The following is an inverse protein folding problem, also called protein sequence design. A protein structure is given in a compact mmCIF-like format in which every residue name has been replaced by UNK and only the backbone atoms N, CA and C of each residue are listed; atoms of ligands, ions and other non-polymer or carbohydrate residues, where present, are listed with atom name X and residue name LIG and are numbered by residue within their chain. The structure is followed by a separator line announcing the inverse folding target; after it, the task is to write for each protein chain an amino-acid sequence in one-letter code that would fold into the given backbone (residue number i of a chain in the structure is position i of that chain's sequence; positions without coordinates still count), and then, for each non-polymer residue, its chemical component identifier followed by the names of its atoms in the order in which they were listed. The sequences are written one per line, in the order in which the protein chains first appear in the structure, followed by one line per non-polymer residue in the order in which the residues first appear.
data_IF_884481384544
#
_entry.id   IF_884481384544
#
_cell.length_a   1.000
_cell.length_b   1.000
_cell.length_c   1.000
_cell.angle_alpha   90.00
_cell.angle_beta   90.00
_cell.angle_gamma   90.00
#
_symmetry.space_group_name_H-M   'P 1'
#
loop_
_entity.id
_entity.type
_entity.pdbx_description
1 polymer ?
#
# COMPACT_ATOMS: atom_id res chain seq x y z
N UNK A 1 35.51 41.42 27.98
CA UNK A 1 34.19 42.07 27.35
C UNK A 1 33.61 41.48 26.17
N UNK A 2 34.32 42.05 24.91
CA UNK A 2 33.85 41.44 23.78
C UNK A 2 33.11 39.52 23.47
N UNK A 3 33.58 38.57 24.28
CA UNK A 3 33.52 37.33 24.42
C UNK A 3 32.21 36.74 24.97
N UNK A 4 32.31 38.04 26.11
CA UNK A 4 31.16 37.57 26.32
C UNK A 4 29.72 37.99 25.98
N UNK A 5 29.76 39.16 25.21
CA UNK A 5 28.46 39.60 24.14
C UNK A 5 28.46 38.75 23.10
N UNK A 6 29.22 37.57 22.53
CA UNK A 6 29.78 37.38 21.31
C UNK A 6 28.91 35.76 21.74
N UNK A 7 28.97 35.61 23.06
CA UNK A 7 28.14 33.91 23.55
C UNK A 7 26.98 34.55 23.48
N UNK A 8 26.50 35.86 24.46
CA UNK A 8 25.25 36.14 24.35
C UNK A 8 24.69 36.28 23.11
N UNK A 9 24.94 36.35 22.30
CA UNK A 9 24.44 36.62 20.68
C UNK A 9 24.15 35.49 20.60
N UNK A 10 25.28 34.06 20.37
CA UNK A 10 25.27 33.24 19.84
C UNK A 10 23.72 32.91 20.79
N UNK A 11 23.43 32.87 21.74
CA UNK A 11 22.68 31.84 22.49
C UNK A 11 21.02 32.67 22.72
N UNK A 12 21.08 34.38 21.85
CA UNK A 12 19.73 34.71 21.13
C UNK A 12 19.63 34.53 19.94
N UNK A 13 20.74 33.75 19.25
CA UNK A 13 20.35 33.59 17.90
C UNK A 13 19.47 31.65 17.68
N UNK A 14 20.24 31.12 18.30
CA UNK A 14 20.10 29.93 19.16
C UNK A 14 18.44 29.96 19.45
N UNK A 15 17.81 30.65 20.26
CA UNK A 15 16.67 30.81 20.65
C UNK A 15 15.32 31.04 19.41
N UNK A 16 15.72 31.49 18.36
CA UNK A 16 14.61 31.90 17.17
C UNK A 16 14.59 30.44 16.62
N UNK A 17 15.84 29.29 16.66
CA UNK A 17 15.51 28.04 15.14
C UNK A 17 14.20 27.42 16.25
N UNK A 18 13.52 27.41 17.09
CA UNK A 18 12.21 26.66 17.64
C UNK A 18 11.30 27.18 17.12
N UNK A 19 11.19 27.25 15.48
CA UNK A 19 9.84 26.79 15.37
C UNK A 19 9.08 25.49 14.92
N UNK A 20 8.70 25.21 15.89
CA UNK A 20 7.70 24.07 16.10
C UNK A 20 6.38 23.78 14.78
N UNK A 21 6.18 22.60 14.53
CA UNK A 21 4.93 22.52 13.29
C UNK A 21 3.63 23.42 13.67
N UNK A 22 3.80 24.38 12.91
CA UNK A 22 2.34 24.49 12.91
C UNK A 22 1.43 23.54 12.76
N UNK A 23 0.53 23.29 13.66
CA UNK A 23 -0.44 22.55 14.06
C UNK A 23 -1.54 23.53 14.02
N UNK A 24 -3.15 23.14 13.58
CA UNK A 24 -4.39 23.85 13.60
C UNK A 24 -4.37 25.17 14.66
N UNK A 25 -3.51 24.47 15.99
CA UNK A 25 -3.43 25.38 17.17
C UNK A 25 -2.46 26.44 17.08
N UNK A 26 -1.61 26.45 16.57
CA UNK A 26 -0.47 27.28 16.60
C UNK A 26 -0.42 28.08 14.67
N UNK A 27 -1.29 27.69 13.78
CA UNK A 27 -1.18 28.74 12.99
C UNK A 27 -1.90 29.72 12.75
N UNK A 28 -0.79 30.62 12.66
CA UNK A 28 -1.33 31.86 12.07
C UNK A 28 -2.08 32.15 11.07
N UNK A 29 -1.79 31.34 9.99
CA UNK A 29 -2.66 31.33 8.65
C UNK A 29 -3.13 30.00 8.26
N UNK A 30 -4.22 29.72 7.88
CA UNK A 30 -4.44 28.48 7.10
C UNK A 30 -3.58 27.58 6.23
N UNK A 31 -2.95 28.62 5.26
CA UNK A 31 -1.82 27.97 4.37
C UNK A 31 -0.53 27.21 5.48
N UNK A 32 -0.53 27.33 6.42
CA UNK A 32 0.52 26.58 7.48
C UNK A 32 0.39 25.56 7.72
N UNK A 33 -1.03 25.44 8.02
CA UNK A 33 -1.76 24.08 8.76
C UNK A 33 -0.94 22.78 7.53
N UNK A 34 -0.47 21.85 8.03
CA UNK A 34 -0.11 20.61 8.15
C UNK A 34 1.17 20.68 7.18
N UNK A 35 1.55 22.14 6.94
CA UNK A 35 3.01 21.91 6.64
C UNK A 35 4.61 21.59 7.36
N UNK A 36 4.85 20.84 7.01
CA UNK A 36 6.23 20.47 7.87
C UNK A 36 7.32 21.89 8.06
N UNK A 37 8.11 22.01 9.02
CA UNK A 37 8.90 22.75 8.99
C UNK A 37 10.20 22.31 8.28
N UNK A 38 10.80 23.69 8.07
CA UNK A 38 12.30 22.98 7.74
C UNK A 38 13.11 21.88 8.82
N UNK A 39 13.04 21.86 10.33
CA UNK A 39 13.46 21.14 10.82
C UNK A 39 13.24 19.88 10.98
N UNK A 40 11.74 19.84 10.95
CA UNK A 40 10.50 18.68 10.27
C UNK A 40 11.37 17.54 9.26
N UNK A 41 11.43 18.48 8.08
CA UNK A 41 11.69 18.30 7.02
C UNK A 41 13.28 17.16 7.05
N UNK A 42 14.26 18.22 8.04
CA UNK A 42 15.36 17.87 7.66
C UNK A 42 15.54 16.78 9.33
N UNK A 43 14.74 16.33 10.25
CA UNK A 43 15.00 15.23 11.05
C UNK A 43 13.70 13.77 10.36
N UNK A 44 12.82 14.58 9.68
CA UNK A 44 12.81 13.51 8.38
C UNK A 44 13.43 12.86 7.45
N UNK A 45 14.99 13.10 8.22
CA UNK A 45 15.85 11.79 7.64
C UNK A 45 15.24 10.39 7.88
N UNK A 46 14.17 10.43 8.27
CA UNK A 46 13.15 8.97 8.28
C UNK A 46 13.22 9.05 6.62
N UNK A 47 13.51 8.03 6.26
CA UNK A 47 13.67 7.33 5.12
C UNK A 47 12.87 5.86 5.93
N UNK A 48 11.82 5.82 4.75
CA UNK A 48 11.58 4.22 4.90
C UNK A 48 12.60 3.46 5.82
N UNK A 49 12.07 2.35 6.39
CA UNK A 49 13.58 1.56 6.45
C UNK A 49 13.25 0.68 4.97
N UNK A 50 14.30 0.38 5.10
CA UNK A 50 14.65 -0.31 3.44
C UNK A 50 14.20 -2.13 3.95
N UNK A 51 13.87 -3.28 2.83
CA UNK A 51 14.15 -4.21 3.35
C UNK A 51 15.90 -4.62 3.13
N UNK A 52 15.93 -5.62 4.52
CA UNK A 52 17.61 -5.55 4.41
C UNK A 52 17.97 -6.43 3.37
N UNK A 53 18.99 -6.58 3.43
CA UNK A 53 19.57 -8.41 2.77
C UNK A 53 19.67 -9.03 3.26
N UNK A 54 19.02 -10.21 2.53
CA UNK A 54 19.25 -11.51 3.29
C UNK A 54 19.75 -12.44 2.46
N UNK A 55 21.05 -13.14 2.70
CA UNK A 55 21.44 -14.60 1.86
C UNK A 55 20.97 -15.20 2.12
N UNK A 56 20.37 -16.07 0.68
CA UNK A 56 19.92 -17.35 0.48
C UNK A 56 19.93 -18.45 1.42
N UNK A 57 21.16 -18.57 1.59
CA UNK A 57 22.11 -19.61 2.71
C UNK A 57 21.32 -19.16 4.11
N UNK A 58 20.98 -18.16 4.41
CA UNK A 58 20.22 -17.89 5.93
C UNK A 58 18.83 -17.86 5.92
N UNK A 59 18.02 -18.40 4.67
CA UNK A 59 16.92 -18.76 4.93
C UNK A 59 16.60 -20.13 4.92
N UNK A 60 16.47 -20.46 6.55
CA UNK A 60 16.32 -21.64 6.90
C UNK A 60 14.72 -22.23 6.42
N UNK A 61 13.48 -21.38 5.96
CA UNK A 61 12.42 -21.66 5.25
C UNK A 61 11.66 -20.51 5.25
N UNK A 62 10.64 -20.88 3.62
CA UNK A 62 10.08 -19.95 3.34
C UNK A 62 8.39 -20.57 2.63
N UNK A 63 7.77 -19.63 2.69
CA UNK A 63 6.62 -19.72 1.99
C UNK A 63 5.66 -18.11 1.30
N UNK A 64 5.89 -18.38 0.06
CA UNK A 64 4.74 -17.35 -0.32
C UNK A 64 3.40 -17.33 -0.36
N UNK A 65 2.51 -16.60 0.01
CA UNK A 65 1.06 -16.39 0.46
C UNK A 65 1.09 -15.05 -0.57
N UNK A 66 -0.71 -15.38 -0.91
CA UNK A 66 -1.18 -14.62 -1.90
C UNK A 66 -2.53 -13.88 -0.35
N UNK A 67 -2.76 -12.88 -0.52
CA UNK A 67 -3.34 -12.84 0.84
C UNK A 67 -4.63 -11.41 0.03
N UNK A 68 -6.18 -11.62 0.06
CA UNK A 68 -6.92 -10.46 0.04
C UNK A 68 -7.25 -9.65 0.77
N UNK A 69 -7.13 -8.47 0.53
CA UNK A 69 -7.80 -7.15 1.67
C UNK A 69 -9.47 -7.12 1.53
N UNK A 70 -10.28 -6.99 1.97
CA UNK A 70 -11.43 -6.55 1.74
C UNK A 70 -11.64 -5.70 1.91
N UNK A 71 -12.46 -4.04 1.30
CA UNK A 71 -12.09 -3.06 1.48
C UNK A 71 -13.52 -2.46 2.51
N UNK A 72 -14.54 -3.66 2.33
CA UNK A 72 -15.96 -3.31 3.30
C UNK A 72 -15.55 -4.13 4.67
N UNK A 73 -14.40 -4.77 5.32
CA UNK A 73 -14.01 -4.51 6.34
C UNK A 73 -13.24 -3.04 6.98
N UNK A 74 -14.57 -2.84 8.26
CA UNK A 74 -13.87 -1.27 8.75
C UNK A 74 -12.37 -0.96 8.97
N UNK A 75 -11.33 -2.39 9.47
CA UNK A 75 -10.29 -2.75 9.48
C UNK A 75 -9.14 -2.07 8.65
N UNK A 76 -9.35 -2.29 7.01
CA UNK A 76 -9.68 -1.70 5.97
C UNK A 76 -9.46 -0.57 5.59
N UNK A 77 -10.76 0.54 6.25
CA UNK A 77 -11.30 1.75 5.92
C UNK A 77 -10.00 2.84 5.40
N UNK A 78 -8.92 2.86 6.41
CA UNK A 78 -7.91 3.66 5.99
C UNK A 78 -6.91 3.42 4.58
N UNK A 79 -7.19 2.27 4.10
CA UNK A 79 -6.89 2.44 2.41
C UNK A 79 -8.04 2.49 2.16
N UNK A 80 -9.06 2.41 1.66
CA UNK A 80 -10.35 3.26 1.33
C UNK A 80 -10.68 4.16 1.20
N UNK A 81 -10.80 5.39 2.10
CA UNK A 81 -11.19 6.57 2.24
C UNK A 81 -10.54 7.63 2.28
N UNK A 82 -10.36 8.46 1.68
CA UNK A 82 -11.69 9.06 1.02
C UNK A 82 -11.77 8.31 -0.17
N UNK A 83 -13.38 8.13 -0.48
CA UNK A 83 -13.87 7.63 -2.10
C UNK A 83 -14.22 8.62 -2.62
N UNK A 84 -14.12 10.04 -2.47
CA UNK A 84 -14.35 11.15 -3.69
C UNK A 84 -13.21 11.66 -3.78
N UNK A 85 -12.26 11.09 -5.16
CA UNK A 85 -11.24 11.75 -5.76
C UNK A 85 -11.46 13.44 -5.67
N UNK A 86 -12.35 14.18 -5.83
CA UNK A 86 -12.66 15.45 -6.10
C UNK A 86 -12.41 15.91 -4.86
N UNK A 87 -12.93 15.24 -3.45
CA UNK A 87 -12.66 16.09 -2.22
C UNK A 87 -11.11 16.39 -1.75
N UNK A 88 -11.07 17.84 -1.78
CA UNK A 88 -9.60 18.40 -1.88
C UNK A 88 -9.40 18.39 -0.26
N UNK A 89 -9.04 17.15 0.35
CA UNK A 89 -8.21 17.48 1.58
C UNK A 89 -6.94 16.86 1.46
N UNK A 90 -5.58 17.61 1.39
CA UNK A 90 -4.85 18.26 0.87
C UNK A 90 -3.80 16.91 1.57
N UNK A 91 -3.77 16.42 3.03
CA UNK A 91 -3.89 15.75 4.20
C UNK A 91 -4.58 13.96 4.00
N UNK A 92 -5.31 14.13 3.18
CA UNK A 92 -5.76 12.25 3.09
C UNK A 92 -6.15 12.38 1.73
N UNK A 93 -5.74 10.97 1.46
CA UNK A 93 -5.79 10.27 0.17
C UNK A 93 -6.24 8.74 0.09
N UNK A 94 -6.83 8.12 -0.52
CA UNK A 94 -6.68 6.86 -0.60
C UNK A 94 -5.60 6.18 -1.19
N UNK A 95 -5.50 4.79 -0.58
CA UNK A 95 -4.64 4.03 -0.76
C UNK A 95 -4.29 4.22 -2.80
N UNK A 96 -5.44 4.02 -3.23
CA UNK A 96 -6.02 3.46 -4.77
C UNK A 96 -5.43 4.88 -5.56
N UNK A 97 -5.75 6.32 -4.60
CA UNK A 97 -5.59 7.82 -5.31
C UNK A 97 -3.93 7.94 -5.50
N UNK A 98 -3.26 7.65 -4.23
CA UNK A 98 -1.62 7.47 -4.53
C UNK A 98 -1.22 6.71 -5.64
N UNK A 99 -2.12 5.40 -5.29
CA UNK A 99 -0.80 4.54 -7.08
C UNK A 99 -1.25 5.38 -8.23
N UNK A 100 -2.84 5.36 -8.08
CA UNK A 100 -2.94 6.06 -9.85
C UNK A 100 -2.13 7.08 -10.19
N UNK A 101 -1.91 8.07 -9.28
CA UNK A 101 -1.64 9.80 -9.44
C UNK A 101 -0.19 9.51 -9.66
N UNK A 102 0.44 8.76 -9.37
CA UNK A 102 1.66 8.22 -9.05
C UNK A 102 2.39 7.19 -10.43
N UNK A 103 1.23 6.65 -10.86
CA UNK A 103 1.08 5.66 -12.05
C UNK A 103 0.97 7.46 -13.94
N UNK A 104 0.35 7.93 -13.11
CA UNK A 104 0.03 9.14 -14.03
C UNK A 104 0.86 9.59 -13.74
N UNK A 105 2.19 10.16 -13.23
CA UNK A 105 2.91 10.97 -13.11
C UNK A 105 4.20 10.23 -13.65
N UNK A 106 4.34 8.95 -14.02
CA UNK A 106 5.55 8.27 -14.24
C UNK A 106 5.96 7.64 -13.29
N UNK A 107 5.77 8.19 -11.77
CA UNK A 107 6.80 7.46 -10.97
C UNK A 107 6.84 6.30 -10.68
N UNK A 108 5.54 5.42 -10.87
CA UNK A 108 5.69 3.86 -10.69
C UNK A 108 5.19 3.19 -12.23
N UNK A 109 6.78 2.86 -12.14
CA UNK A 109 7.12 1.94 -13.70
C UNK A 109 6.59 0.57 -13.63
N UNK A 110 7.46 -0.20 -12.09
CA UNK A 110 7.44 -1.43 -12.30
C UNK A 110 6.14 -1.94 -12.35
N UNK A 111 4.79 -1.95 -13.17
CA UNK A 111 4.19 -2.61 -13.63
C UNK A 111 4.09 -3.99 -14.20
N UNK A 112 3.13 -5.00 -13.90
CA UNK A 112 2.95 -6.26 -14.52
C UNK A 112 1.82 -6.60 -14.60
N UNK A 113 1.39 -7.76 -15.44
CA UNK A 113 0.40 -8.00 -15.63
C UNK A 113 -0.24 -8.92 -14.79
N UNK A 114 -1.74 -8.75 -14.38
CA UNK A 114 -2.38 -9.43 -13.90
C UNK A 114 -2.47 -10.92 -13.45
N UNK A 115 -2.50 -11.30 -14.91
CA UNK A 115 -2.36 -12.70 -15.09
C UNK A 115 -1.05 -14.10 -14.68
N UNK A 116 -0.16 -12.62 -14.49
CA UNK A 116 1.47 -13.19 -14.14
C UNK A 116 2.07 -13.04 -13.17
N UNK A 117 1.93 -13.48 -11.82
CA UNK A 117 2.40 -13.54 -10.61
C UNK A 117 3.85 -13.57 -10.64
N UNK A 118 4.60 -14.06 -11.46
CA UNK A 118 5.99 -14.77 -11.39
C UNK A 118 6.77 -13.09 -12.16
N UNK A 119 5.94 -12.00 -12.53
CA UNK A 119 6.86 -10.21 -12.68
C UNK A 119 7.83 -10.18 -13.90
N UNK A 120 7.49 -11.41 -14.94
CA UNK A 120 8.05 -11.11 -16.36
C UNK A 120 7.69 -10.44 -16.97
N UNK A 121 6.29 -10.07 -17.33
CA UNK A 121 5.67 -9.34 -18.18
C UNK A 121 5.55 -7.95 -17.54
N UNK A 122 6.09 -7.21 -18.03
CA UNK A 122 6.30 -5.45 -17.57
C UNK A 122 4.90 -4.80 -18.61
N UNK A 123 4.27 -4.35 -17.77
CA UNK A 123 3.14 -3.74 -18.68
C UNK A 123 3.91 -2.16 -19.12
N UNK A 124 3.26 -1.69 -20.40
CA UNK A 124 4.07 -0.38 -21.12
C UNK A 124 2.91 0.81 -19.97
N UNK A 125 3.27 2.12 -20.42
CA UNK A 125 2.51 2.69 -19.71
C UNK A 125 1.52 2.91 -20.36
N UNK A 126 1.09 2.90 -21.42
CA UNK A 126 -0.08 2.61 -22.31
C UNK A 126 -1.22 1.74 -21.84
N UNK A 127 -0.65 0.22 -22.21
CA UNK A 127 -1.81 -0.85 -21.52
C UNK A 127 -2.12 -0.35 -19.56
N UNK A 128 -0.80 -0.36 -19.15
CA UNK A 128 -1.09 0.26 -17.88
C UNK A 128 -2.85 1.69 -17.53
N UNK A 129 -2.35 2.30 -18.51
CA UNK A 129 -3.33 3.25 -18.65
C UNK A 129 -5.12 2.88 -19.37
N UNK A 130 -4.52 1.85 -20.32
CA UNK A 130 -5.68 1.25 -20.64
C UNK A 130 -7.04 0.50 -19.64
N UNK A 131 -6.47 -0.28 -18.65
CA UNK A 131 -6.55 -1.04 -17.51
C UNK A 131 -7.37 0.41 -16.24
N UNK A 132 -7.24 1.76 -16.59
CA UNK A 132 -7.63 2.80 -15.64
C UNK A 132 -8.66 3.72 -16.38
N UNK A 133 -8.92 3.23 -17.54
CA UNK A 133 -9.19 4.73 -18.32
C UNK A 133 -9.98 3.93 -19.78
N UNK A 134 -11.04 3.66 -20.06
CA UNK A 134 -11.26 3.32 -21.59
C UNK A 134 -12.38 4.93 -22.15
N UNK A 135 -12.26 4.44 -22.99
CA UNK A 135 -13.43 5.76 -24.11
C UNK A 135 -14.07 4.65 -24.81
N UNK A 136 -15.70 4.68 -24.57
CA UNK A 136 -16.69 3.76 -25.17
C UNK A 136 -17.62 4.27 -25.97
N UNK A 137 -17.71 4.57 -27.06
CA UNK A 137 -18.61 5.45 -27.55
C UNK A 137 -20.23 4.66 -27.83
N UNK A 138 -21.33 5.25 -26.89
CA UNK A 138 -22.60 4.90 -26.65
C UNK A 138 -23.53 5.67 -27.65
N UNK A 139 -23.06 6.03 -28.62
CA UNK A 139 -23.95 7.13 -29.44
C UNK A 139 -23.89 6.19 -30.96
N UNK A 140 -24.96 6.69 -31.63
CA UNK A 140 -24.96 5.70 -32.91
C UNK A 140 -23.70 6.10 -33.92
N UNK A 141 -23.07 5.34 -35.38
CA UNK A 141 -22.61 4.98 -36.90
C UNK A 141 -22.54 6.89 -36.77
N UNK A 142 -23.77 7.59 -36.96
CA UNK A 142 -24.02 8.79 -37.02
C UNK A 142 -24.03 9.90 -36.74
N UNK A 143 -24.37 9.67 -35.45
CA UNK A 143 -23.77 10.56 -34.43
C UNK A 143 -23.31 10.16 -32.72
N UNK A 144 -22.12 9.95 -33.08
CA UNK A 144 -20.96 9.00 -31.99
C UNK A 144 -20.55 10.12 -30.77
N UNK A 145 -21.49 9.73 -29.44
CA UNK A 145 -21.35 9.81 -28.21
C UNK A 145 -19.76 9.10 -27.45
N UNK A 146 -19.10 9.64 -27.59
CA UNK A 146 -17.57 9.33 -26.67
C UNK A 146 -17.94 9.57 -25.22
N UNK A 147 -17.78 8.80 -24.36
CA UNK A 147 -17.78 8.85 -22.78
C UNK A 147 -16.73 7.95 -22.03
N UNK A 148 -15.93 9.03 -21.46
CA UNK A 148 -14.50 8.04 -21.01
C UNK A 148 -14.91 7.81 -19.43
N UNK A 149 -14.74 6.22 -19.54
CA UNK A 149 -14.69 5.72 -17.95
C UNK A 149 -13.25 5.28 -17.55
N UNK A 150 -13.15 6.17 -15.92
CA UNK A 150 -12.35 6.33 -15.04
C UNK A 150 -12.25 5.36 -14.35
N UNK A 151 -11.24 4.30 -14.08
CA UNK A 151 -11.72 3.86 -12.39
C UNK A 151 -11.10 4.65 -11.18
N UNK A 152 -12.24 4.97 -10.44
CA UNK A 152 -11.96 6.22 -9.11
C UNK A 152 -11.84 5.36 -7.81
N UNK A 153 -11.49 6.00 -6.83
CA UNK A 153 -11.30 5.59 -5.80
C UNK A 153 -12.66 4.68 -5.04
N UNK A 154 -13.75 4.82 -5.86
CA UNK A 154 -15.02 4.06 -5.19
C UNK A 154 -15.27 3.03 -5.99
N UNK A 155 -14.48 2.68 -7.02
CA UNK A 155 -14.69 1.67 -7.76
C UNK A 155 -13.74 0.62 -7.04
N UNK A 156 -13.02 0.89 -6.53
CA UNK A 156 -11.70 -0.27 -5.50
C UNK A 156 -12.60 -1.14 -5.00
N UNK A 157 -12.58 -2.23 -5.04
CA UNK A 157 -13.30 -3.08 -3.76
C UNK A 157 -11.92 -4.03 -2.97
N UNK A 158 -10.66 -3.96 -3.50
CA UNK A 158 -9.66 -4.81 -2.46
C UNK A 158 -8.61 -4.65 -3.21
N UNK A 159 -7.45 -5.25 -2.11
CA UNK A 159 -6.32 -5.13 -2.91
C UNK A 159 -5.56 -7.04 -2.76
N UNK A 160 -5.34 -7.53 -3.64
CA UNK A 160 -4.62 -8.53 -3.86
C UNK A 160 -3.17 -8.34 -3.46
N UNK A 161 -2.32 -9.15 -2.33
CA UNK A 161 -0.69 -8.95 -1.85
C UNK A 161 -0.12 -10.02 -1.96
N UNK A 162 1.18 -9.80 -2.86
CA UNK A 162 2.10 -11.43 -2.61
C UNK A 162 2.92 -11.16 -1.53
N UNK A 163 3.52 -12.00 -0.76
CA UNK A 163 4.31 -11.52 0.29
C UNK A 163 4.82 -13.14 0.20
N UNK A 164 6.19 -12.98 0.93
CA UNK A 164 6.82 -13.98 1.59
C UNK A 164 7.28 -13.86 2.87
N UNK A 165 6.20 -15.58 4.07
CA UNK A 165 7.14 -15.28 5.12
C UNK A 165 8.60 -15.83 4.61
N UNK A 166 9.27 -16.08 5.74
CA UNK A 166 10.77 -16.59 5.97
C UNK A 166 11.21 -17.05 7.32
N UNK A 167 11.86 -17.71 7.56
CA UNK A 167 12.83 -17.60 8.72
C UNK A 167 14.33 -17.45 8.25
N UNK A 168 14.56 -16.24 8.91
CA UNK A 168 15.87 -15.58 8.87
C UNK A 168 16.60 -16.74 10.16
N UNK A 169 17.89 -17.52 9.90
CA UNK A 169 18.58 -18.47 10.41
C UNK A 169 19.63 -17.43 11.85
N UNK A 170 19.95 -16.24 10.67
CA UNK A 170 20.75 -15.30 12.24
C UNK A 170 20.13 -14.56 12.69
N UNK A 171 19.10 -14.02 12.48
CA UNK A 171 18.11 -13.35 13.79
C UNK A 171 17.48 -14.72 14.78
N UNK A 172 17.07 -16.14 14.00
CA UNK A 172 16.18 -16.61 14.73
C UNK A 172 14.71 -16.50 14.85
N UNK A 173 14.11 -15.58 14.01
CA UNK A 173 12.98 -15.19 13.94
C UNK A 173 12.58 -14.96 12.48
N UNK A 174 11.22 -15.20 12.68
CA UNK A 174 10.26 -15.39 11.28
C UNK A 174 9.76 -13.97 10.68
N UNK A 175 10.14 -13.80 9.58
CA UNK A 175 9.87 -12.52 9.24
C UNK A 175 9.10 -12.59 7.85
N UNK A 176 7.97 -11.26 7.83
CA UNK A 176 7.10 -11.17 6.62
C UNK A 176 7.83 -10.07 5.85
N UNK A 177 7.69 -10.37 4.00
CA UNK A 177 8.29 -9.55 2.93
C UNK A 177 6.86 -9.31 2.18
N UNK A 178 6.43 -8.06 2.18
CA UNK A 178 5.34 -7.83 1.11
C UNK A 178 6.28 -7.56 -0.18
N UNK A 179 6.21 -8.43 -1.14
CA UNK A 179 6.41 -8.16 -2.41
C UNK A 179 5.64 -7.51 -3.50
N UNK A 180 4.74 -7.51 -3.29
CA UNK A 180 3.82 -6.72 -4.75
C UNK A 180 2.22 -7.21 -4.35
N UNK A 181 1.76 -5.97 -4.74
CA UNK A 181 0.19 -5.17 -4.69
C UNK A 181 -0.53 -5.11 -5.85
N UNK A 182 -1.98 -4.99 -5.68
CA UNK A 182 -2.95 -5.45 -7.25
C UNK A 182 -4.18 -5.21 -6.74
N UNK A 183 -4.18 -3.72 -6.85
CA UNK A 183 -5.93 -3.54 -6.85
C UNK A 183 -7.01 -4.39 -7.61
N UNK A 184 -7.96 -4.30 -7.06
CA UNK A 184 -9.27 -5.35 -7.13
C UNK A 184 -10.47 -3.87 -7.06
N UNK A 185 -11.02 -4.24 -8.32
CA UNK A 185 -12.14 -3.16 -8.56
C UNK A 185 -13.12 -4.00 -9.88
N UNK A 186 -13.95 -2.79 -10.06
CA UNK A 186 -14.76 -2.50 -10.83
C UNK A 186 -14.76 -2.71 -12.65
N UNK A 187 -15.11 -3.44 -13.13
CA UNK A 187 -14.68 -3.80 -14.83
C UNK A 187 -15.48 -2.62 -15.14
N UNK A 188 -13.99 -1.86 -15.54
CA UNK A 188 -14.08 -0.95 -17.09
C UNK A 188 -14.72 -1.50 -18.15
N UNK A 189 -14.54 -2.76 -19.05
CA UNK A 189 -15.32 -3.04 -19.63
C UNK A 189 -16.64 -3.31 -19.88
N UNK A 190 -17.05 -3.50 -18.48
CA UNK A 190 -18.76 -3.55 -18.27
C UNK A 190 -18.79 -3.51 -16.65
N UNK A 191 -18.66 -1.64 -17.03
CA UNK A 191 -19.22 -1.00 -15.71
C UNK A 191 -20.48 -1.34 -14.80
N UNK A 192 -21.59 -1.85 -15.56
CA UNK A 192 -23.24 -1.83 -15.29
C UNK A 192 -22.93 -3.31 -14.39
N UNK A 193 -22.15 -4.40 -15.17
CA UNK A 193 -21.95 -5.59 -14.12
C UNK A 193 -21.44 -5.78 -12.53
N UNK A 194 -22.15 -5.21 -11.74
CA UNK A 194 -21.16 -4.91 -9.98
C UNK A 194 -21.06 -6.00 -9.45
N UNK A 195 -21.65 -7.67 -10.13
CA UNK A 195 -20.76 -8.57 -9.74
C UNK A 195 -19.69 -9.08 -9.79
N UNK A 196 -19.33 -8.80 -11.40
CA UNK A 196 -17.67 -8.30 -12.11
C UNK A 196 -16.45 -7.71 -11.50
N UNK A 197 -15.90 -8.41 -10.58
CA UNK A 197 -15.02 -7.82 -10.38
C UNK A 197 -13.55 -8.33 -11.08
N UNK A 198 -12.70 -6.96 -11.52
CA UNK A 198 -11.24 -7.03 -11.72
C UNK A 198 -10.33 -6.79 -11.03
N UNK A 199 -9.41 -7.97 -11.73
CA UNK A 199 -7.98 -7.70 -11.58
C UNK A 199 -7.02 -6.63 -12.13
N UNK A 200 -6.68 -5.06 -11.81
CA UNK A 200 -5.87 -4.40 -12.72
C UNK A 200 -4.54 -5.08 -13.25
N UNK A 201 -3.65 -4.84 -12.17
CA UNK A 201 -2.01 -5.20 -12.57
C UNK A 201 -1.53 -5.36 -11.20
N UNK A 202 -0.13 -6.06 -11.20
CA UNK A 202 0.63 -6.12 -10.16
C UNK A 202 1.86 -4.80 -10.03
N UNK A 203 1.55 -4.33 -9.10
CA UNK A 203 2.86 -3.40 -8.74
C UNK A 203 3.73 -3.84 -8.25
N UNK A 204 5.42 -3.73 -8.45
CA UNK A 204 6.41 -4.37 -7.36
C UNK A 204 6.35 -3.53 -5.93
N UNK A 205 6.01 -4.28 -5.22
CA UNK A 205 6.03 -2.97 -3.39
C UNK A 205 7.16 -2.64 -3.48
N UNK A 206 8.34 -3.12 -3.35
CA UNK A 206 9.79 -2.47 -3.01
C UNK A 206 9.84 -1.07 -3.87
N UNK A 207 9.61 -1.02 -5.08
CA UNK A 207 9.97 0.12 -5.95
C UNK A 207 8.93 1.40 -5.31
N UNK A 208 7.77 1.67 -4.52
CA UNK A 208 6.37 2.24 -4.44
C UNK A 208 6.85 2.49 -2.82
N UNK A 209 7.62 1.98 -1.86
CA UNK A 209 7.73 1.89 -0.41
C UNK A 209 8.02 3.49 -0.87
N UNK A 210 8.70 4.15 -1.09
CA UNK A 210 9.43 5.34 -1.25
C UNK A 210 8.23 6.58 -1.37
N UNK A 211 7.30 6.34 -2.28
CA UNK A 211 6.31 7.03 -2.94
C UNK A 211 4.49 6.79 -1.40
N UNK A 212 5.08 5.50 -0.86
CA UNK A 212 3.58 5.23 0.28
C UNK A 212 4.22 5.69 1.54
N UNK A 213 5.36 6.06 1.65
CA UNK A 213 5.87 6.41 2.77
C UNK A 213 5.97 8.04 2.88
N UNK A 214 5.50 8.80 1.90
CA UNK A 214 5.52 10.25 1.78
C UNK A 214 3.93 10.53 2.41
N UNK A 215 3.47 9.55 2.22
CA UNK A 215 1.45 9.62 1.81
C UNK A 215 1.34 9.32 3.61
N UNK A 216 0.38 9.67 3.92
CA UNK A 216 -0.30 9.67 5.26
C UNK A 216 -1.57 8.93 4.83
N UNK A 217 -1.50 8.47 6.36
CA UNK A 217 -3.03 7.55 6.75
C UNK A 217 -3.95 8.35 7.16
N UNK A 218 -4.87 7.93 7.27
CA UNK A 218 -6.30 8.81 8.18
C UNK A 218 -6.23 7.90 9.19
N UNK A 219 -5.92 8.11 10.62
CA UNK A 219 -6.20 7.42 11.95
C UNK A 219 -7.45 7.83 12.34
N UNK A 220 -8.99 6.88 12.50
CA UNK A 220 -9.89 7.58 12.92
C UNK A 220 -9.64 7.53 14.49
N UNK A 221 -8.41 7.24 14.94
CA UNK A 221 -8.83 7.59 16.76
C UNK A 221 -8.08 8.48 16.93
N UNK A 222 -7.12 8.82 16.51
CA UNK A 222 -6.27 10.07 16.78
C UNK A 222 -5.38 10.91 15.57
N UNK A 223 -5.64 12.10 15.18
CA UNK A 223 -4.59 12.75 14.54
C UNK A 223 -3.27 13.10 14.57
N UNK A 224 -3.31 12.85 15.97
CA UNK A 224 -1.81 12.91 16.47
C UNK A 224 -0.64 12.48 15.78
N UNK A 225 -1.26 10.76 15.47
CA UNK A 225 0.15 9.85 15.42
C UNK A 225 -0.97 9.27 14.16
N UNK A 226 -0.25 10.13 12.88
CA UNK A 226 -0.36 9.50 11.37
C UNK A 226 0.78 8.74 11.00
N UNK A 227 0.44 7.75 10.34
CA UNK A 227 1.20 6.54 10.20
C UNK A 227 1.44 6.80 8.28
N UNK A 228 2.58 6.05 7.82
CA UNK A 228 2.39 5.96 5.94
C UNK A 228 1.71 5.12 5.78
N UNK A 229 1.51 4.73 4.48
CA UNK A 229 1.04 3.90 3.87
C UNK A 229 1.92 2.82 3.81
N UNK A 230 3.09 3.13 4.04
CA UNK A 230 3.91 2.29 3.72
C UNK A 230 4.16 1.24 5.12
N UNK A 231 3.79 1.94 6.44
CA UNK A 231 4.19 1.61 7.75
C UNK A 231 2.98 0.72 7.97
N UNK A 232 1.81 1.41 7.66
CA UNK A 232 0.77 0.32 7.90
C UNK A 232 0.61 -0.93 6.64
N UNK A 233 1.12 -1.16 6.03
CA UNK A 233 1.13 -2.16 4.97
C UNK A 233 2.35 -3.05 5.45
N UNK A 234 3.59 -2.57 5.71
CA UNK A 234 4.77 -3.50 6.16
C UNK A 234 4.13 -3.53 8.02
N UNK A 235 3.59 -3.15 9.15
CA UNK A 235 3.22 -3.63 10.14
C UNK A 235 2.33 -4.60 9.85
N UNK A 236 1.44 -4.67 8.96
CA UNK A 236 0.00 -5.31 8.82
C UNK A 236 -1.04 -4.92 9.84
N UNK A 237 -0.97 -3.53 9.79
CA UNK A 237 -2.41 -3.09 10.33
C UNK A 237 -3.94 -3.03 9.53
N UNK A 238 -3.68 -4.48 8.93
CA UNK A 238 -5.40 -4.89 7.84
C UNK A 238 -5.73 -6.25 8.43
N UNK A 239 -7.26 -5.72 8.01
CA UNK A 239 -7.35 -7.52 8.04
C UNK A 239 -7.72 -7.98 6.50
N UNK A 240 -6.96 -9.46 6.35
CA UNK A 240 -6.53 -10.00 5.29
C UNK A 240 -7.04 -11.65 5.41
N UNK A 241 -7.24 -12.17 4.34
CA UNK A 241 -7.56 -13.89 4.34
C UNK A 241 -6.47 -14.89 3.30
N UNK A 242 -6.02 -15.36 3.70
CA UNK A 242 -4.91 -16.03 2.16
C UNK A 242 -5.87 -16.86 1.38
N UNK A 243 -5.83 -16.39 0.24
CA UNK A 243 -6.68 -17.02 -1.08
C UNK A 243 -5.37 -18.25 -1.59
N UNK A 244 -4.65 -17.99 -1.64
CA UNK A 244 -3.37 -19.45 -2.68
C UNK A 244 -2.36 -19.29 -1.40
N UNK A 245 -1.72 -20.12 -1.60
CA UNK A 245 -0.20 -20.32 -1.03
C UNK A 245 0.82 -21.38 -2.13
N UNK A 246 2.42 -20.99 -2.34
CA UNK A 246 3.15 -21.71 -3.45
C UNK A 246 2.72 -23.14 -2.92
N UNK A 247 2.73 -24.22 -3.24
CA UNK A 247 2.12 -25.34 -3.16
C UNK A 247 2.53 -26.52 -4.00
N UNK A 248 2.54 -28.11 -3.56
CA UNK A 248 3.73 -28.55 -5.09
C UNK A 248 2.46 -29.12 -6.06
N UNK A 249 1.00 -28.67 -6.13
CA UNK A 249 0.07 -28.73 -6.83
C UNK A 249 -0.12 -27.49 -8.40
N UNK A 250 0.88 -26.92 -8.34
CA UNK A 250 0.73 -25.81 -9.58
C UNK A 250 0.77 -24.31 -8.39
N UNK A 251 0.54 -23.75 -7.44
CA UNK A 251 0.53 -23.44 -6.52
C UNK A 251 -1.30 -22.69 -6.92
N UNK A 252 -1.91 -23.65 -7.12
CA UNK A 252 -3.85 -23.64 -7.25
C UNK A 252 -4.36 -23.13 -5.80
N UNK A 253 -5.55 -21.64 -6.38
CA UNK A 253 -6.10 -21.10 -5.04
C UNK A 253 -6.70 -21.95 -4.25
N UNK A 254 -7.35 -21.16 -3.12
CA UNK A 254 -7.88 -22.14 -2.04
C UNK A 254 -9.48 -22.63 -2.69
N UNK A 255 -10.00 -21.77 -3.31
CA UNK A 255 -11.24 -22.12 -4.02
C UNK A 255 -11.65 -22.78 -4.99
N UNK A 256 -10.05 -23.91 -6.08
CA UNK A 256 -10.22 -24.79 -6.39
C UNK A 256 -10.08 -26.27 -6.05
N UNK A 257 -10.13 -25.83 -4.53
CA UNK A 257 -10.31 -27.08 -3.73
C UNK A 257 -11.47 -27.32 -2.70
N UNK A 258 -11.39 -25.49 -2.32
CA UNK A 258 -12.25 -25.76 -0.81
C UNK A 258 -13.71 -25.14 -1.41
N UNK A 259 -14.58 -25.32 -2.01
CA UNK A 259 -15.90 -24.97 -2.73
C UNK A 259 -16.63 -23.78 -2.08
N UNK A 260 -16.90 -24.16 -0.38
CA UNK A 260 -17.36 -23.40 -0.03
C UNK A 260 -16.45 -22.30 0.72
N UNK A 261 -17.13 -21.29 1.06
CA UNK A 261 -16.80 -20.03 1.64
C UNK A 261 -16.21 -19.94 2.73
N UNK A 262 -16.89 -20.89 3.99
CA UNK A 262 -16.38 -21.61 5.42
C UNK A 262 -14.89 -22.22 5.27
N UNK A 263 -15.51 -23.25 4.34
CA UNK A 263 -13.64 -24.17 4.06
C UNK A 263 -12.72 -23.33 3.76
N UNK A 264 -13.06 -22.34 2.79
CA UNK A 264 -11.60 -21.47 2.14
C UNK A 264 -11.38 -20.64 3.17
N UNK A 265 -12.13 -20.07 4.17
CA UNK A 265 -11.81 -19.15 5.63
C UNK A 265 -11.00 -20.41 6.11
N UNK A 266 -11.58 -21.20 6.48
CA UNK A 266 -10.97 -22.46 7.61
C UNK A 266 -9.80 -22.89 7.09
N UNK A 267 -9.34 -23.03 5.96
CA UNK A 267 -7.94 -23.25 4.91
C UNK A 267 -6.93 -22.02 5.32
N UNK A 268 -7.61 -21.15 5.57
CA UNK A 268 -6.69 -19.70 4.97
C UNK A 268 -6.02 -19.77 6.52
N UNK A 269 -6.67 -20.11 7.61
CA UNK A 269 -6.41 -20.08 9.30
C UNK A 269 -5.74 -21.13 9.48
N UNK A 270 -5.77 -22.34 8.85
CA UNK A 270 -5.10 -23.46 9.20
C UNK A 270 -3.72 -22.69 8.37
N UNK A 271 -3.10 -22.95 6.85
CA UNK A 271 -2.32 -22.19 6.83
C UNK A 271 -1.58 -21.06 7.52
N UNK A 272 -2.13 -19.95 7.88
CA UNK A 272 -1.54 -18.94 8.92
C UNK A 272 -1.32 -19.42 10.22
N UNK A 273 -2.41 -20.96 10.64
CA UNK A 273 -1.65 -21.79 12.30
C UNK A 273 -0.17 -22.40 11.57
N UNK A 274 -0.20 -23.14 10.51
CA UNK A 274 1.00 -23.60 10.24
C UNK A 274 2.16 -22.54 10.29
N UNK A 275 2.15 -21.52 9.66
CA UNK A 275 3.26 -20.37 9.45
C UNK A 275 3.89 -20.05 10.81
N UNK A 276 2.79 -19.98 11.72
CA UNK A 276 3.13 -19.77 13.33
C UNK A 276 3.68 -20.58 13.91
N UNK A 277 3.14 -22.23 13.64
CA UNK A 277 3.49 -23.35 14.44
C UNK A 277 4.61 -23.31 13.73
N UNK A 278 5.37 -23.39 12.74
CA UNK A 278 6.71 -23.59 12.79
C UNK A 278 7.80 -22.95 13.39
N UNK A 279 7.66 -21.58 13.60
CA UNK A 279 8.32 -20.53 14.54
C UNK A 279 8.20 -21.07 15.99
N UNK A 280 6.83 -21.77 16.23
CA UNK A 280 6.92 -22.42 17.47
C UNK A 280 7.76 -23.66 17.90
N UNK A 281 7.72 -24.46 16.99
CA UNK A 281 8.43 -25.49 16.98
C UNK A 281 10.06 -25.43 17.12
N UNK A 282 10.65 -24.10 16.34
CA UNK A 282 11.97 -24.10 16.90
C UNK A 282 12.29 -23.50 17.45
N UNK A 283 11.47 -22.82 18.55
CA UNK A 283 11.88 -22.57 19.53
C UNK A 283 11.99 -23.73 21.03
N UNK A 284 11.34 -24.86 20.28
CA UNK A 284 11.00 -26.09 21.36
C UNK A 284 11.78 -26.73 21.39
N UNK A 285 12.75 -27.00 19.94
CA UNK A 285 14.12 -27.92 20.27
C UNK A 285 15.96 -26.97 20.40
#
# INVERSE_FOLDING_TARGET
MYRKVFTFLFLLITMFLGYGQSNILNANNPTEIGKKNIDQIQSDLDSYLEYEYIDDRDILWSKIVYEKIDLSERLNFPLLFPIDDNLYVDTRKSLWRVLKENIIDKNITLIYNANNDNFKELLTYEQAMSSLKISKNYGDENDPDFQTIEITSADITGYYLKGMWYFDKRRGELMYRLLAIMPVGKNIEDPFDEEMKTTYFWIWYPSIRKILHKELVFNDTSNANQISFDQLLISRRFSSYIYKEDNIYGDRPISAYKLKGLESILESQRIKKEILDFEQDLWNR
#
